data_IF_378746196328
#
_entry.id   IF_378746196328
#
_cell.length_a   1.000
_cell.length_b   1.000
_cell.length_c   1.000
_cell.angle_alpha   90.00
_cell.angle_beta   90.00
_cell.angle_gamma   90.00
#
_symmetry.space_group_name_H-M   'P 1'
#
loop_
_entity.id
_entity.type
_entity.pdbx_description
1 polymer ?
#
# COMPACT_ATOMS: atom_id res chain seq x y z
N UNK A 1 -2.81 -1.97 -13.84
CA UNK A 1 -2.38 -2.54 -12.65
C UNK A 1 -3.73 -4.35 -12.88
N UNK A 2 -3.06 -5.30 -12.98
CA UNK A 2 -4.08 -6.45 -13.43
C UNK A 2 -4.53 -7.05 -12.16
N UNK A 3 -5.96 -7.66 -12.08
CA UNK A 3 -5.73 -8.67 -11.09
C UNK A 3 -5.20 -9.66 -11.14
N UNK A 4 -4.34 -10.54 -10.33
CA UNK A 4 -4.05 -11.86 -9.97
C UNK A 4 -5.08 -12.66 -10.40
N UNK A 5 -4.71 -13.99 -10.97
CA UNK A 5 -5.88 -15.16 -10.73
C UNK A 5 -5.66 -15.62 -8.85
N UNK A 6 -7.07 -15.83 -8.73
CA UNK A 6 -7.52 -15.53 -7.52
C UNK A 6 -7.33 -14.36 -6.39
N UNK A 7 -7.10 -13.26 -7.12
CA UNK A 7 -7.44 -11.89 -6.60
C UNK A 7 -8.93 -11.84 -6.23
N UNK A 8 -9.55 -10.91 -5.13
CA UNK A 8 -10.90 -11.05 -5.13
C UNK A 8 -11.26 -9.30 -5.47
N UNK A 9 -9.65 -8.52 -6.07
CA UNK A 9 -10.52 -7.20 -6.48
C UNK A 9 -11.26 -7.04 -7.95
N UNK A 10 -12.21 -6.60 -7.53
CA UNK A 10 -13.08 -6.46 -8.79
C UNK A 10 -12.31 -4.92 -9.48
N UNK A 11 -12.08 -4.46 -10.53
CA UNK A 11 -11.99 -3.48 -11.20
C UNK A 11 -13.27 -2.53 -11.03
N UNK A 12 -13.30 -1.33 -10.35
CA UNK A 12 -14.88 -0.26 -10.39
C UNK A 12 -14.16 0.37 -11.17
N UNK A 13 -14.90 0.74 -12.18
CA UNK A 13 -14.17 1.86 -13.50
C UNK A 13 -14.72 2.86 -12.86
N UNK A 14 -15.87 3.37 -12.15
CA UNK A 14 -16.58 4.40 -11.73
C UNK A 14 -15.78 4.87 -10.12
N UNK A 15 -15.17 3.48 -9.59
CA UNK A 15 -14.28 4.18 -8.55
C UNK A 15 -13.28 3.36 -8.12
N UNK A 16 -12.43 3.11 -9.23
CA UNK A 16 -10.87 2.61 -9.48
C UNK A 16 -10.06 2.21 -7.98
N UNK A 17 -10.52 3.06 -6.85
CA UNK A 17 -9.90 3.04 -5.44
C UNK A 17 -10.71 1.90 -4.68
N UNK A 18 -11.88 1.61 -5.02
CA UNK A 18 -12.12 0.75 -4.24
C UNK A 18 -11.91 -0.86 -4.63
N UNK A 19 -11.88 -1.34 -2.96
CA UNK A 19 -11.44 -2.63 -2.75
C UNK A 19 -10.09 -2.84 -3.13
N UNK A 20 -9.19 -1.72 -2.65
CA UNK A 20 -7.74 -1.84 -3.06
C UNK A 20 -7.14 -2.77 -1.66
N UNK A 21 -5.71 -2.66 -1.74
CA UNK A 21 -4.88 -2.84 -0.61
C UNK A 21 -5.19 -1.15 0.18
N UNK A 22 -5.64 -1.61 1.97
CA UNK A 22 -5.75 -0.67 2.70
C UNK A 22 -4.58 0.39 2.72
N UNK A 23 -3.68 0.15 3.06
CA UNK A 23 -2.42 0.73 2.53
C UNK A 23 -2.30 2.13 1.26
N UNK A 24 -3.38 1.80 0.42
CA UNK A 24 -3.42 2.64 -0.31
C UNK A 24 -3.82 4.01 -0.26
N UNK A 25 -5.35 4.24 0.69
CA UNK A 25 -5.44 5.76 1.68
C UNK A 25 -3.68 6.28 2.36
N UNK A 26 -3.28 5.46 2.77
CA UNK A 26 -2.39 5.79 3.83
C UNK A 26 -1.19 6.39 3.17
N UNK A 27 -1.05 5.97 2.18
CA UNK A 27 -0.02 6.13 1.09
C UNK A 27 -0.02 7.05 -0.33
N UNK A 28 -0.80 7.68 -0.69
CA UNK A 28 -1.22 8.27 -1.80
C UNK A 28 -2.22 9.15 -1.40
N UNK A 29 -2.66 10.79 -1.74
CA UNK A 29 -4.00 11.08 -1.90
C UNK A 29 -4.34 10.53 -3.48
N UNK A 30 -5.75 10.55 -3.80
CA UNK A 30 -6.39 10.42 -5.15
C UNK A 30 -7.51 10.93 -5.07
N UNK A 31 -7.99 10.88 -6.18
CA UNK A 31 -9.66 11.53 -6.35
C UNK A 31 -10.49 10.87 -5.36
N UNK A 32 -11.43 12.12 -4.28
CA UNK A 32 -12.15 11.79 -3.39
C UNK A 32 -11.58 11.57 -1.94
N UNK A 33 -9.67 11.79 -1.87
CA UNK A 33 -9.51 11.79 -0.87
C UNK A 33 -9.71 12.82 -0.13
N UNK A 34 -9.74 12.43 1.39
CA UNK A 34 -9.85 13.72 2.38
C UNK A 34 -8.46 14.04 2.56
N UNK A 35 -8.41 15.56 2.86
CA UNK A 35 -7.25 16.51 2.92
C UNK A 35 -7.03 17.73 3.41
N UNK A 36 -6.74 18.26 4.67
CA UNK A 36 -7.17 20.01 4.96
C UNK A 36 -8.59 19.90 5.36
N UNK A 37 -9.28 19.06 5.93
CA UNK A 37 -10.50 19.13 5.87
C UNK A 37 -11.46 18.89 4.52
N UNK A 38 -10.47 18.94 3.05
CA UNK A 38 -11.55 19.52 1.96
C UNK A 38 -11.20 18.05 1.46
N UNK A 39 -12.37 17.68 0.68
CA UNK A 39 -11.82 16.41 -0.84
C UNK A 39 -11.46 16.95 -1.85
N UNK A 40 -10.17 16.14 -2.37
CA UNK A 40 -9.70 16.12 -3.38
C UNK A 40 -10.51 15.93 -4.67
N UNK A 41 -10.81 17.21 -5.25
CA UNK A 41 -11.34 16.73 -6.97
C UNK A 41 -10.16 17.30 -7.82
N UNK A 42 -9.68 16.32 -8.56
CA UNK A 42 -8.55 16.04 -9.64
C UNK A 42 -9.63 15.68 -11.03
N UNK A 43 -11.01 15.80 -10.81
CA UNK A 43 -11.85 15.54 -11.87
C UNK A 43 -11.49 16.72 -13.25
N UNK A 44 -11.64 16.75 -14.21
CA UNK A 44 -11.94 17.98 -15.29
C UNK A 44 -12.66 19.34 -14.74
N UNK A 45 -11.91 20.12 -14.69
CA UNK A 45 -12.95 21.16 -14.21
C UNK A 45 -13.17 21.11 -12.36
N UNK A 46 -12.25 19.98 -12.01
CA UNK A 46 -12.20 20.06 -9.92
C UNK A 46 -10.99 21.14 -9.74
N UNK A 47 -11.58 21.40 -8.67
CA UNK A 47 -10.10 22.88 -8.06
C UNK A 47 -8.82 22.21 -7.81
N UNK A 48 -8.26 20.91 -7.75
CA UNK A 48 -7.46 20.24 -7.84
C UNK A 48 -6.70 20.04 -8.87
N UNK A 49 -7.55 19.56 -9.92
CA UNK A 49 -7.21 19.50 -11.36
C UNK A 49 -5.88 19.18 -12.01
N UNK A 50 -4.61 18.48 -12.45
CA UNK A 50 -3.37 18.63 -12.69
C UNK A 50 -3.16 19.99 -13.69
N UNK A 51 -4.34 20.35 -14.62
CA UNK A 51 -4.34 21.54 -15.48
C UNK A 51 -4.06 22.92 -15.05
N UNK A 52 -4.44 22.67 -13.71
CA UNK A 52 -4.78 24.18 -13.45
C UNK A 52 -3.38 25.19 -12.57
N UNK A 53 -2.52 24.22 -12.52
CA UNK A 53 -1.42 25.04 -12.11
C UNK A 53 -0.02 24.10 -12.58
N UNK A 54 1.05 24.49 -12.83
CA UNK A 54 2.05 24.03 -13.75
C UNK A 54 2.66 23.23 -11.56
N UNK A 55 2.52 23.81 -10.98
CA UNK A 55 2.63 23.01 -9.79
C UNK A 55 2.30 22.08 -9.06
N UNK A 56 0.90 21.81 -9.37
CA UNK A 56 0.09 20.42 -8.98
C UNK A 56 0.71 18.93 -9.77
N UNK A 57 0.46 17.95 -9.21
CA UNK A 57 0.82 16.57 -10.09
C UNK A 57 0.36 16.59 -10.63
N UNK A 58 1.78 15.90 -11.67
CA UNK A 58 0.91 15.56 -13.27
C UNK A 58 0.43 14.17 -13.61
N UNK A 59 0.22 13.47 -12.82
CA UNK A 59 -0.66 12.37 -12.57
C UNK A 59 -2.08 12.43 -11.57
N UNK A 60 -1.88 13.52 -10.95
CA UNK A 60 -2.82 13.85 -9.62
C UNK A 60 -2.81 13.15 -8.75
N UNK A 61 -1.99 12.27 -8.39
CA UNK A 61 -1.87 11.45 -7.18
C UNK A 61 -0.42 12.54 -6.54
N UNK A 62 -1.24 12.70 -5.12
CA UNK A 62 -0.07 13.22 -4.31
C UNK A 62 0.01 12.57 -3.04
N UNK A 63 1.45 12.66 -2.25
CA UNK A 63 2.10 12.26 -1.18
C UNK A 63 1.30 11.83 -0.25
N UNK A 64 0.66 11.53 0.15
CA UNK A 64 -0.02 11.19 1.70
C UNK A 64 1.01 11.00 2.90
N UNK A 65 2.27 9.56 2.62
CA UNK A 65 2.90 8.91 3.49
C UNK A 65 4.00 9.70 4.00
N UNK A 66 4.03 10.14 4.92
CA UNK A 66 5.32 10.82 6.13
C UNK A 66 4.12 12.43 6.47
N UNK A 67 3.11 12.53 5.75
CA UNK A 67 2.81 13.79 5.53
C UNK A 67 2.23 14.26 7.37
N UNK A 68 1.78 13.37 7.79
CA UNK A 68 0.93 13.16 9.36
C UNK A 68 -0.28 13.69 9.34
N UNK A 69 -0.94 14.17 10.31
CA UNK A 69 -2.46 14.47 10.47
C UNK A 69 -2.46 15.58 10.65
N UNK A 70 -3.11 16.35 9.88
CA UNK A 70 -3.83 17.59 9.98
C UNK A 70 -4.92 18.07 9.29
N UNK A 71 -5.52 19.16 10.35
CA UNK A 71 -6.91 19.66 9.27
C UNK A 71 -6.78 21.11 8.75
N UNK A 72 -5.41 21.92 8.92
CA UNK A 72 -4.93 23.27 8.40
C UNK A 72 -3.15 22.76 8.22
N UNK A 73 -3.17 23.49 6.78
CA UNK A 73 -2.19 23.81 6.27
C UNK A 73 -1.09 24.42 7.28
N UNK A 74 -1.25 25.37 7.79
CA UNK A 74 -0.37 26.22 9.25
C UNK A 74 0.02 25.03 10.00
N UNK A 75 -0.29 24.16 10.05
CA UNK A 75 -0.51 22.94 11.10
C UNK A 75 1.07 22.05 10.79
N UNK A 76 1.12 22.30 9.47
CA UNK A 76 2.05 21.45 8.47
C UNK A 76 3.55 22.09 9.41
N UNK A 77 4.43 23.36 9.61
CA UNK A 77 5.10 23.70 10.04
C UNK A 77 5.16 23.30 11.12
N UNK A 78 4.62 23.12 11.85
CA UNK A 78 4.46 22.55 13.63
C UNK A 78 4.45 21.17 13.84
N UNK A 79 4.81 20.21 12.80
CA UNK A 79 4.62 18.49 13.03
C UNK A 79 5.94 18.16 12.47
N UNK A 80 6.50 17.30 13.32
CA UNK A 80 7.61 16.94 13.09
C UNK A 80 7.59 15.47 12.04
N UNK A 81 7.99 15.67 10.87
CA UNK A 81 8.27 14.90 9.95
C UNK A 81 9.61 13.73 10.27
N UNK A 82 9.24 12.40 10.62
CA UNK A 82 10.15 11.87 10.62
C UNK A 82 10.03 11.18 9.57
N UNK A 83 11.41 10.81 9.03
CA UNK A 83 11.63 9.75 8.30
C UNK A 83 12.40 8.52 8.53
N UNK A 84 11.37 7.29 8.54
CA UNK A 84 11.79 6.10 9.07
C UNK A 84 12.66 5.31 7.87
N UNK A 85 13.95 5.14 8.25
CA UNK A 85 15.30 4.39 7.60
C UNK A 85 15.00 3.07 7.02
N UNK A 86 14.55 2.44 8.71
CA UNK A 86 14.44 0.97 8.85
C UNK A 86 13.88 0.83 10.02
N UNK A 87 12.85 -0.25 9.82
CA UNK A 87 11.82 -0.95 10.80
C UNK A 87 11.90 -2.66 10.69
N UNK A 88 11.47 -3.07 11.99
CA UNK A 88 11.31 -3.92 12.09
C UNK A 88 10.70 -5.12 10.75
N UNK A 89 9.69 -4.39 9.74
CA UNK A 89 9.31 -5.20 8.80
C UNK A 89 9.99 -5.56 7.69
N UNK A 90 11.26 -4.90 7.52
CA UNK A 90 12.13 -4.87 6.66
C UNK A 90 12.75 -6.57 7.19
N UNK A 91 13.37 -6.59 8.57
CA UNK A 91 13.75 -8.00 9.29
C UNK A 91 13.24 -8.88 8.63
N UNK A 92 11.82 -9.12 8.91
CA UNK A 92 11.30 -10.20 8.77
C UNK A 92 11.59 -10.35 7.41
N UNK A 93 11.04 -9.67 6.42
CA UNK A 93 11.43 -9.66 4.50
C UNK A 93 12.90 -9.94 4.56
N UNK A 94 13.85 -9.97 4.79
CA UNK A 94 15.43 -10.26 4.85
C UNK A 94 15.33 -11.53 5.44
N UNK A 95 14.89 -11.50 6.90
CA UNK A 95 15.21 -12.85 7.25
C UNK A 95 14.47 -14.14 6.73
N UNK A 96 12.92 -13.80 6.27
CA UNK A 96 12.32 -15.12 4.96
C UNK A 96 13.06 -15.09 3.75
N UNK A 97 13.55 -14.05 3.24
CA UNK A 97 14.47 -14.28 1.62
C UNK A 97 15.80 -14.95 2.01
N UNK A 98 16.80 -14.61 2.49
CA UNK A 98 17.66 -15.27 3.60
C UNK A 98 17.63 -16.74 3.69
N UNK A 99 16.42 -17.05 4.28
CA UNK A 99 15.83 -18.51 4.74
C UNK A 99 15.43 -19.45 3.83
N UNK A 100 14.75 -18.35 3.00
CA UNK A 100 14.53 -19.37 1.25
C UNK A 100 15.27 -19.68 0.66
N UNK A 101 16.47 -18.77 0.58
CA UNK A 101 18.08 -18.79 -0.28
C UNK A 101 17.96 -19.95 -0.10
N UNK A 102 18.49 -20.47 1.52
CA UNK A 102 19.78 -21.14 1.92
C UNK A 102 18.96 -22.65 2.66
N UNK A 103 17.55 -22.51 2.53
CA UNK A 103 16.69 -24.37 2.98
C UNK A 103 16.52 -24.61 1.08
N UNK A 104 16.61 -26.00 1.35
CA UNK A 104 16.08 -26.55 0.15
C UNK A 104 14.34 -26.72 -0.45
N UNK A 105 13.80 -26.06 0.86
CA UNK A 105 12.85 -25.81 0.44
C UNK A 105 12.04 -24.99 2.01
N UNK A 106 11.00 -23.98 1.25
CA UNK A 106 10.29 -22.87 2.87
C UNK A 106 10.33 -23.88 3.94
N UNK A 107 10.41 -23.17 5.23
CA UNK A 107 10.02 -23.22 6.28
C UNK A 107 8.99 -22.84 7.01
N UNK A 108 8.05 -22.92 7.64
CA UNK A 108 7.34 -22.33 8.41
C UNK A 108 7.26 -21.45 8.77
N UNK A 109 8.60 -21.06 9.40
CA UNK A 109 9.00 -19.77 9.78
C UNK A 109 8.95 -18.30 8.70
N UNK A 110 9.55 -19.15 7.52
CA UNK A 110 9.29 -18.22 6.53
C UNK A 110 8.12 -17.70 6.31
N UNK A 111 7.30 -18.53 6.15
CA UNK A 111 6.01 -18.52 5.93
C UNK A 111 5.15 -17.41 6.90
N UNK A 112 5.54 -17.79 8.00
CA UNK A 112 4.60 -17.08 9.35
C UNK A 112 5.74 -15.42 8.75
N UNK A 113 6.67 -15.27 9.03
CA UNK A 113 7.37 -14.29 8.36
C UNK A 113 6.18 -13.20 7.63
N UNK A 114 5.95 -13.56 6.36
CA UNK A 114 5.85 -12.90 5.73
C UNK A 114 3.42 -13.07 5.85
N UNK A 115 3.13 -13.89 6.41
CA UNK A 115 2.12 -13.97 7.01
C UNK A 115 1.65 -12.55 7.70
N UNK A 116 2.46 -12.55 8.92
CA UNK A 116 2.73 -11.21 9.92
C UNK A 116 2.81 -10.10 9.19
N UNK A 117 3.64 -9.80 7.99
CA UNK A 117 3.55 -8.90 7.60
C UNK A 117 1.78 -8.57 6.86
N UNK A 118 1.30 -9.33 5.99
CA UNK A 118 -0.26 -9.15 5.07
C UNK A 118 -1.14 -9.23 5.82
N UNK A 119 -0.96 -9.75 7.47
CA UNK A 119 -2.14 -9.53 8.41
C UNK A 119 -1.99 -8.10 8.94
N UNK A 120 -0.57 -7.64 9.19
CA UNK A 120 -0.46 -6.35 9.84
C UNK A 120 -0.96 -5.40 8.72
N UNK A 121 -0.98 -5.60 7.63
CA UNK A 121 -1.42 -4.69 6.00
C UNK A 121 -2.85 -4.26 5.98
N UNK A 122 -3.14 -5.98 6.36
CA UNK A 122 -5.26 -5.68 6.55
C UNK A 122 -5.27 -6.43 5.63
N UNK A 123 -4.43 -7.52 4.92
CA UNK A 123 -4.80 -8.51 4.11
C UNK A 123 -5.91 -9.49 4.71
N UNK A 124 -6.91 -9.54 4.26
CA UNK A 124 -7.66 -10.88 4.53
C UNK A 124 -7.08 -12.25 4.78
N UNK A 125 -7.36 -13.01 5.85
CA UNK A 125 -6.91 -14.29 5.95
C UNK A 125 -6.45 -15.13 4.41
N UNK A 126 -7.56 -15.37 4.11
CA UNK A 126 -7.61 -15.87 2.97
C UNK A 126 -8.25 -17.46 3.81
N UNK A 127 -7.74 -18.46 2.95
CA UNK A 127 -7.93 -20.33 2.95
C UNK A 127 -6.84 -20.63 3.69
N UNK A 128 -6.93 -21.58 3.73
CA UNK A 128 -5.48 -23.01 4.02
C UNK A 128 -4.95 -23.46 2.81
N UNK A 129 -4.89 -22.86 1.68
CA UNK A 129 -4.29 -23.10 0.39
C UNK A 129 -3.66 -22.34 0.04
N UNK A 130 -4.15 -20.86 -0.33
CA UNK A 130 -3.47 -19.40 -0.25
C UNK A 130 -4.35 -18.58 1.15
N UNK A 131 -3.16 -18.64 2.56
CA UNK A 131 -3.10 -18.07 3.92
C UNK A 131 -2.60 -16.04 3.41
N UNK A 132 -3.23 -15.68 3.51
CA UNK A 132 -3.48 -13.79 2.85
C UNK A 132 -3.18 -13.48 1.79
N UNK A 133 -3.65 -14.66 0.70
CA UNK A 133 -3.11 -14.47 -0.76
C UNK A 133 -1.63 -14.85 -0.97
N UNK A 134 -0.85 -15.59 0.21
CA UNK A 134 0.15 -16.27 -0.21
C UNK A 134 -0.19 -17.69 -0.85
N UNK A 135 0.59 -17.91 -2.04
CA UNK A 135 0.39 -19.08 -2.72
C UNK A 135 1.17 -20.09 -2.88
N UNK A 136 1.33 -21.07 -1.60
CA UNK A 136 1.81 -21.78 -0.70
C UNK A 136 2.99 -22.81 -2.05
N UNK A 137 2.27 -23.10 -3.41
CA UNK A 137 2.65 -23.65 -4.72
C UNK A 137 4.02 -22.98 -5.22
N UNK A 138 3.93 -21.32 -5.44
CA UNK A 138 4.67 -20.81 -6.21
C UNK A 138 5.79 -20.42 -5.03
N UNK A 139 6.39 -20.56 -4.06
CA UNK A 139 7.27 -20.06 -3.65
C UNK A 139 8.44 -21.43 -3.42
N UNK A 140 8.50 -21.92 -4.01
CA UNK A 140 9.26 -23.63 -3.81
C UNK A 140 10.19 -23.89 -5.36
N UNK A 141 10.21 -22.99 -6.11
CA UNK A 141 10.75 -22.90 -7.40
C UNK A 141 12.15 -21.67 -7.12
N UNK A 142 13.50 -22.39 -6.87
CA UNK A 142 14.64 -21.62 -7.49
C UNK A 142 14.62 -21.11 -8.89
N UNK A 143 14.31 -19.70 -9.14
CA UNK A 143 14.59 -19.59 -10.59
C UNK A 143 16.06 -19.70 -10.90
#
# INVERSE_FOLDING_TARGET
MFAGQGSKYTLNQSNPYENRDPRLDYTILHHGSSWLNNTLDISIGGVNNPSNSAEYSKTGYYMCKFMGKFGEESQYGNKIHLWVMFRYAEMLLNYAEAMNEYLSSPSQDVYDAIIALRARAGIEAGNDESPYGLSLIHISEPT
#
